data_IF_841489351178
#
_entry.id   IF_841489351178
#
_cell.length_a   1.000
_cell.length_b   1.000
_cell.length_c   1.000
_cell.angle_alpha   90.00
_cell.angle_beta   90.00
_cell.angle_gamma   90.00
#
_symmetry.space_group_name_H-M   'P 1'
#
loop_
_entity.id
_entity.type
_entity.pdbx_description
1 polymer ?
#
# COMPACT_ATOMS: atom_id res chain seq x y z
N UNK A 1 16.74 12.95 -42.94
CA UNK A 1 15.16 12.50 -42.69
C UNK A 1 15.14 11.39 -43.41
N UNK A 2 14.05 10.64 -42.86
CA UNK A 2 13.46 9.24 -43.07
C UNK A 2 12.19 9.30 -44.43
N UNK A 3 12.42 9.41 -45.62
CA UNK A 3 11.18 9.01 -46.46
C UNK A 3 10.75 7.61 -46.83
N UNK A 4 9.54 7.11 -46.67
CA UNK A 4 9.50 5.91 -47.56
C UNK A 4 8.30 6.14 -48.65
N UNK A 5 8.80 4.78 -49.60
CA UNK A 5 8.03 5.05 -50.61
C UNK A 5 7.56 3.69 -51.15
N UNK A 6 6.60 3.50 -51.03
CA UNK A 6 5.70 2.44 -51.77
C UNK A 6 6.05 2.20 -53.07
N UNK A 7 6.50 0.79 -53.48
CA UNK A 7 6.56 0.29 -54.67
C UNK A 7 5.39 -0.44 -55.17
N UNK A 8 4.90 -0.30 -56.57
CA UNK A 8 3.45 -1.04 -56.95
C UNK A 8 3.78 -2.68 -56.98
N UNK A 9 4.78 -3.50 -56.75
CA UNK A 9 4.84 -4.96 -56.06
C UNK A 9 4.90 -5.09 -54.65
N UNK A 10 4.59 -4.12 -53.60
CA UNK A 10 4.35 -4.30 -52.21
C UNK A 10 5.73 -4.29 -51.64
N UNK A 11 6.77 -4.06 -52.04
CA UNK A 11 7.86 -3.79 -51.17
C UNK A 11 8.31 -2.82 -51.02
N UNK A 12 8.57 -2.19 -49.66
CA UNK A 12 8.87 -0.67 -49.14
C UNK A 12 10.22 -0.77 -48.95
N UNK A 13 10.89 0.39 -49.68
CA UNK A 13 12.64 0.49 -49.66
C UNK A 13 12.33 1.67 -48.89
N UNK A 14 13.68 1.68 -47.50
CA UNK A 14 13.36 2.66 -46.76
C UNK A 14 15.37 3.27 -47.41
N UNK A 15 15.40 4.43 -47.76
CA UNK A 15 16.16 4.94 -48.47
C UNK A 15 16.94 6.37 -47.61
N UNK A 16 17.88 6.19 -46.80
CA UNK A 16 18.66 7.07 -45.87
C UNK A 16 19.11 7.83 -46.63
N UNK A 17 18.73 9.12 -47.05
CA UNK A 17 19.53 10.15 -47.17
C UNK A 17 20.23 11.00 -46.12
N UNK A 18 21.93 10.50 -46.12
CA UNK A 18 22.81 11.18 -45.31
C UNK A 18 23.17 12.32 -45.70
N UNK A 19 22.60 13.66 -44.92
CA UNK A 19 23.07 14.85 -45.38
C UNK A 19 24.74 15.07 -44.78
N UNK A 20 25.66 15.34 -45.60
CA UNK A 20 27.04 15.63 -45.69
C UNK A 20 27.12 16.97 -44.97
N UNK A 21 27.30 16.73 -43.13
CA UNK A 21 27.73 18.00 -42.11
C UNK A 21 27.11 17.85 -40.80
N UNK A 22 27.53 16.62 -40.29
CA UNK A 22 27.19 16.55 -39.12
C UNK A 22 28.28 15.17 -38.37
N UNK A 23 28.88 14.60 -38.66
CA UNK A 23 29.76 13.97 -37.86
C UNK A 23 29.73 14.39 -36.16
N UNK A 24 29.07 14.11 -35.81
CA UNK A 24 29.09 14.11 -33.78
C UNK A 24 30.18 13.02 -33.38
N UNK A 25 31.18 13.12 -33.58
CA UNK A 25 32.84 12.68 -33.12
C UNK A 25 32.32 13.03 -31.69
N UNK A 26 31.28 11.52 -31.32
CA UNK A 26 31.82 11.17 -29.83
C UNK A 26 32.78 10.93 -29.22
N UNK A 27 33.37 11.87 -28.50
CA UNK A 27 34.78 11.03 -28.36
C UNK A 27 34.30 10.93 -26.72
N UNK A 28 34.46 9.77 -26.22
CA UNK A 28 34.45 9.20 -24.64
C UNK A 28 35.49 10.13 -24.10
N UNK A 29 34.89 11.02 -22.98
CA UNK A 29 36.06 11.81 -22.24
C UNK A 29 36.84 10.53 -21.52
N UNK A 30 38.17 10.63 -21.01
CA UNK A 30 39.07 9.89 -20.24
C UNK A 30 38.52 10.09 -18.61
N UNK A 31 38.00 9.12 -17.97
CA UNK A 31 37.91 9.12 -16.54
C UNK A 31 39.27 8.26 -15.78
N UNK A 32 39.61 9.29 -15.46
CA UNK A 32 40.77 8.30 -14.22
C UNK A 32 40.00 7.84 -13.19
N UNK A 33 40.58 7.21 -12.91
CA UNK A 33 40.00 6.49 -11.62
C UNK A 33 40.81 6.43 -10.25
N UNK A 34 41.92 7.43 -10.48
CA UNK A 34 42.99 7.53 -9.20
C UNK A 34 42.55 9.15 -8.97
N UNK A 35 41.46 9.78 -8.73
CA UNK A 35 40.93 11.13 -8.81
C UNK A 35 40.22 11.14 -6.97
N UNK A 36 39.88 10.22 -6.55
CA UNK A 36 39.10 10.07 -5.40
C UNK A 36 40.16 9.46 -4.11
N UNK A 37 41.25 10.21 -4.03
CA UNK A 37 42.45 10.22 -2.96
C UNK A 37 41.60 11.51 -1.61
N UNK A 38 40.38 11.52 -0.93
CA UNK A 38 40.06 12.38 -0.52
C UNK A 38 41.14 12.39 0.92
N UNK A 39 41.61 13.28 0.70
CA UNK A 39 42.15 14.28 1.82
C UNK A 39 41.57 14.10 3.58
N UNK A 40 42.00 13.15 3.92
CA UNK A 40 41.69 13.37 5.56
C UNK A 40 42.55 14.76 5.95
N UNK A 41 41.72 15.73 6.56
CA UNK A 41 42.77 16.39 7.89
C UNK A 41 43.16 15.91 8.53
N UNK A 42 44.19 16.30 8.98
CA UNK A 42 45.50 16.11 10.19
C UNK A 42 45.23 16.78 11.30
N UNK A 43 44.74 16.07 12.41
CA UNK A 43 44.51 16.54 13.50
C UNK A 43 45.82 16.08 14.06
N UNK A 44 46.25 17.46 14.14
CA UNK A 44 47.95 17.61 15.29
C UNK A 44 46.99 17.06 16.92
N UNK A 45 47.47 15.74 17.32
CA UNK A 45 47.34 16.13 18.78
C UNK A 45 49.12 15.34 19.51
N UNK A 46 49.64 16.60 19.96
CA UNK A 46 50.93 16.19 20.79
C UNK A 46 50.86 15.13 21.98
N UNK A 47 51.97 14.34 22.11
CA UNK A 47 51.89 13.49 22.93
C UNK A 47 52.29 14.28 24.46
N UNK A 48 51.26 13.46 25.18
CA UNK A 48 51.98 13.64 26.65
C UNK A 48 51.66 12.28 27.77
N UNK A 49 52.49 11.95 27.63
CA UNK A 49 52.99 10.38 28.49
C UNK A 49 52.42 10.80 29.80
N UNK A 50 51.79 10.20 30.30
CA UNK A 50 51.64 10.12 31.95
C UNK A 50 50.99 8.89 32.70
N UNK A 51 51.91 8.37 33.43
CA UNK A 51 51.58 6.88 34.13
C UNK A 51 50.68 6.04 34.65
N UNK A 52 51.15 5.37 34.69
CA UNK A 52 49.90 3.87 35.38
C UNK A 52 50.54 4.51 36.73
N UNK A 53 49.09 3.99 37.03
CA UNK A 53 48.79 4.57 38.74
C UNK A 53 47.33 3.21 38.89
N UNK A 54 47.59 2.64 39.69
CA UNK A 54 46.65 0.97 40.05
C UNK A 54 46.00 1.97 41.65
N UNK A 55 44.83 2.01 41.49
CA UNK A 55 44.11 2.64 42.48
C UNK A 55 42.37 1.92 42.44
N UNK A 56 42.16 0.23 43.39
CA UNK A 56 40.82 0.24 43.03
C UNK A 56 39.83 1.08 43.26
N UNK A 57 38.71 1.46 42.44
CA UNK A 57 37.62 1.78 42.53
C UNK A 57 36.22 1.27 42.36
N UNK A 58 35.74 0.95 42.54
CA UNK A 58 34.31 0.01 42.31
C UNK A 58 33.16 1.30 41.64
N UNK A 59 33.36 0.59 40.46
CA UNK A 59 32.29 1.48 39.06
C UNK A 59 30.86 0.70 38.60
N UNK A 60 30.44 0.66 40.24
CA UNK A 60 29.20 0.17 39.83
C UNK A 60 28.01 1.38 38.93
N UNK A 61 28.65 1.08 37.60
CA UNK A 61 27.74 2.09 36.84
C UNK A 61 27.52 1.59 35.19
N UNK A 62 28.02 0.27 34.80
CA UNK A 62 27.74 -0.29 33.71
C UNK A 62 26.49 -0.83 33.73
N UNK A 63 25.83 -1.21 34.38
CA UNK A 63 25.03 -2.20 34.74
C UNK A 63 23.09 -0.75 34.21
N UNK A 64 23.60 0.65 34.23
CA UNK A 64 22.32 1.62 33.89
C UNK A 64 22.32 1.94 32.47
N UNK A 65 23.96 2.50 31.49
CA UNK A 65 23.53 2.17 30.72
C UNK A 65 22.92 0.97 29.86
N UNK A 66 22.90 -0.71 30.05
CA UNK A 66 22.90 -1.54 29.80
C UNK A 66 21.14 -2.20 29.86
N UNK A 67 20.41 -1.23 31.13
CA UNK A 67 19.36 -1.56 31.14
C UNK A 67 17.98 -0.36 30.54
N UNK A 68 19.11 0.93 30.10
CA UNK A 68 18.36 2.12 29.58
C UNK A 68 17.99 1.60 27.71
N UNK A 69 19.16 1.08 27.36
CA UNK A 69 19.01 0.54 25.97
C UNK A 69 18.21 -1.26 25.61
N UNK A 70 18.01 -1.62 26.86
CA UNK A 70 17.44 -2.87 27.21
C UNK A 70 15.53 -2.10 26.96
N UNK A 71 15.51 -1.59 27.69
CA UNK A 71 14.02 -0.94 28.16
C UNK A 71 13.54 -0.27 26.96
N UNK A 72 14.46 0.56 26.24
CA UNK A 72 14.14 1.34 24.70
C UNK A 72 14.24 0.11 23.59
N UNK A 73 14.99 -1.19 24.00
CA UNK A 73 14.83 -2.19 23.18
C UNK A 73 13.45 -3.01 23.24
N UNK A 74 13.09 -3.29 24.61
CA UNK A 74 11.56 -3.85 25.30
C UNK A 74 10.74 -3.21 24.39
N UNK A 75 10.30 -1.50 24.90
CA UNK A 75 9.17 -1.16 24.38
C UNK A 75 9.33 -1.19 22.59
N UNK A 76 9.99 -1.11 22.12
CA UNK A 76 9.77 -1.05 20.84
C UNK A 76 9.39 -3.06 19.95
N UNK A 77 9.73 -3.66 20.97
CA UNK A 77 9.31 -5.20 20.41
C UNK A 77 7.93 -5.53 20.22
N UNK A 78 6.71 -4.48 20.16
CA UNK A 78 5.26 -4.55 19.94
C UNK A 78 4.89 -3.48 18.71
N UNK A 79 6.11 -2.85 17.99
CA UNK A 79 5.94 -1.62 16.88
C UNK A 79 6.17 -2.56 15.40
N UNK A 80 5.52 -2.74 14.74
CA UNK A 80 5.40 -3.09 13.50
C UNK A 80 6.32 -2.23 12.81
N UNK A 81 7.41 -2.81 12.44
CA UNK A 81 8.62 -1.93 11.52
C UNK A 81 8.00 -1.74 10.14
N UNK A 82 8.19 -0.53 9.59
CA UNK A 82 7.68 -0.05 8.55
C UNK A 82 8.89 0.48 7.42
N UNK A 83 8.91 -0.01 6.23
CA UNK A 83 10.00 0.70 5.72
C UNK A 83 8.99 1.65 4.26
N UNK A 84 9.81 2.85 3.88
CA UNK A 84 8.75 3.37 2.79
C UNK A 84 9.79 3.57 1.75
N UNK A 85 8.99 3.26 0.50
CA UNK A 85 9.47 3.87 -0.57
C UNK A 85 8.56 4.49 -1.84
N UNK A 86 9.73 5.86 -1.98
CA UNK A 86 9.28 6.60 -2.65
C UNK A 86 7.89 7.38 -1.99
N UNK A 87 7.98 7.89 -0.66
CA UNK A 87 7.15 8.36 -0.33
C UNK A 87 7.79 8.89 0.76
N UNK A 88 7.65 10.34 0.81
CA UNK A 88 8.03 11.34 1.83
C UNK A 88 7.90 10.81 3.34
N UNK A 89 9.35 10.94 3.90
CA UNK A 89 9.55 9.55 5.19
C UNK A 89 8.31 10.89 6.60
N UNK A 90 8.71 12.05 6.69
CA UNK A 90 8.23 12.79 6.90
C UNK A 90 6.78 12.87 7.18
N UNK A 91 5.45 12.79 5.78
CA UNK A 91 4.24 12.62 5.86
C UNK A 91 3.71 11.33 6.97
N UNK A 92 4.65 10.32 6.66
CA UNK A 92 4.57 9.00 7.30
C UNK A 92 4.78 9.23 8.92
N UNK A 93 5.48 9.83 9.10
CA UNK A 93 5.94 10.42 10.80
C UNK A 93 4.98 10.95 11.17
N UNK A 94 4.73 11.96 10.61
CA UNK A 94 3.38 13.21 11.16
C UNK A 94 2.31 12.64 11.63
N UNK A 95 2.04 11.00 10.65
CA UNK A 95 0.35 10.53 10.86
C UNK A 95 0.74 9.34 11.66
N UNK A 96 1.81 9.34 12.04
CA UNK A 96 2.32 8.05 12.90
C UNK A 96 1.75 8.75 14.80
N UNK A 97 2.74 10.01 14.72
CA UNK A 97 2.57 10.99 15.88
C UNK A 97 1.18 11.37 16.07
N UNK A 98 0.17 11.73 14.73
CA UNK A 98 -0.78 11.97 15.11
C UNK A 98 -2.14 10.72 15.71
N UNK A 99 -1.91 9.79 14.94
CA UNK A 99 -2.56 8.63 15.18
C UNK A 99 -1.71 7.60 16.56
N UNK A 100 -1.35 7.93 17.34
CA UNK A 100 -0.49 7.80 18.27
C UNK A 100 -0.11 5.91 17.86
N UNK A 101 0.05 5.74 16.74
CA UNK A 101 0.04 4.00 16.46
C UNK A 101 1.03 3.43 16.90
N UNK A 102 1.62 2.47 17.64
CA UNK A 102 3.05 1.58 17.85
C UNK A 102 3.10 1.18 16.14
N UNK A 103 3.94 2.10 15.11
CA UNK A 103 4.40 1.80 14.53
C UNK A 103 5.68 2.12 14.24
N UNK A 104 6.85 1.91 13.95
CA UNK A 104 8.47 2.09 13.64
C UNK A 104 8.36 2.53 12.27
N UNK A 105 8.96 3.52 11.92
CA UNK A 105 9.57 3.71 10.20
C UNK A 105 10.98 3.05 10.15
N UNK A 106 11.43 2.24 9.65
CA UNK A 106 12.89 1.96 9.42
C UNK A 106 13.10 2.07 8.23
N UNK A 107 14.43 2.80 8.07
CA UNK A 107 15.50 2.97 6.89
C UNK A 107 16.05 1.67 6.32
N UNK A 108 16.08 0.63 6.45
CA UNK A 108 16.43 -0.42 5.77
C UNK A 108 15.21 -1.71 5.51
N UNK A 109 14.76 -1.90 4.47
CA UNK A 109 13.85 -2.87 3.93
C UNK A 109 13.98 -4.48 4.42
N UNK A 110 15.62 -4.63 4.84
CA UNK A 110 15.71 -6.13 5.44
C UNK A 110 15.24 -5.86 6.76
N UNK A 111 15.01 -4.98 7.18
CA UNK A 111 14.54 -4.84 9.18
C UNK A 111 12.97 -4.47 8.98
N UNK A 112 12.59 -4.44 7.84
CA UNK A 112 11.21 -4.04 8.16
C UNK A 112 10.30 -5.04 7.73
N UNK A 113 8.94 -5.52 8.12
CA UNK A 113 7.88 -6.22 8.14
C UNK A 113 6.99 -6.21 6.98
N UNK A 114 6.94 -4.38 7.08
CA UNK A 114 6.03 -4.05 6.23
C UNK A 114 6.87 -3.00 4.94
N UNK A 115 6.80 -3.37 3.81
CA UNK A 115 6.88 -2.70 2.26
C UNK A 115 6.47 -1.83 1.95
N UNK A 116 6.39 -0.52 2.13
CA UNK A 116 5.20 0.59 1.46
C UNK A 116 5.60 1.22 0.70
N UNK A 117 5.00 1.25 -0.69
CA UNK A 117 5.65 2.25 -1.80
C UNK A 117 3.96 2.36 -2.75
N UNK A 118 4.33 3.52 -3.56
CA UNK A 118 3.53 3.60 -4.36
C UNK A 118 2.91 3.00 -5.77
N UNK A 119 2.00 2.97 -6.47
CA UNK A 119 1.74 2.49 -7.71
C UNK A 119 2.44 2.76 -8.70
N UNK A 120 3.03 3.80 -8.89
CA UNK A 120 3.94 4.94 -10.18
C UNK A 120 5.47 3.95 -9.42
N UNK A 121 5.63 3.90 -8.34
CA UNK A 121 6.72 2.58 -8.23
C UNK A 121 6.71 1.31 -8.57
N UNK A 122 6.14 1.16 -7.60
CA UNK A 122 5.54 -0.89 -8.14
C UNK A 122 5.89 -0.71 -9.33
N UNK A 123 4.85 -0.94 -10.72
CA UNK A 123 4.97 -0.57 -11.56
C UNK A 123 6.08 -1.11 -12.67
N UNK A 124 7.00 -0.46 -12.28
CA UNK A 124 8.90 -0.17 -12.39
C UNK A 124 9.63 -1.47 -12.30
N UNK A 125 9.20 -2.13 -11.19
CA UNK A 125 9.90 -3.34 -10.73
C UNK A 125 11.13 -2.86 -10.52
N UNK A 126 11.36 -1.71 -9.41
CA UNK A 126 13.01 -2.16 -8.81
C UNK A 126 13.13 -3.06 -8.49
N UNK A 127 15.02 -3.09 -8.38
CA UNK A 127 15.39 -4.11 -7.91
C UNK A 127 14.83 -4.27 -6.00
N UNK A 128 14.73 -3.09 -5.69
CA UNK A 128 14.07 -3.00 -3.90
C UNK A 128 12.62 -3.77 -3.65
N UNK A 129 11.98 -3.43 -4.84
CA UNK A 129 10.65 -4.47 -4.49
C UNK A 129 10.83 -5.86 -4.92
N UNK A 130 11.68 -6.30 -6.04
CA UNK A 130 12.05 -7.48 -6.36
C UNK A 130 12.72 -8.10 -4.74
N UNK A 131 13.35 -7.56 -4.20
CA UNK A 131 13.86 -8.09 -3.63
C UNK A 131 12.99 -8.18 -2.24
N UNK A 132 12.39 -7.64 -1.92
CA UNK A 132 11.13 -7.32 -0.69
C UNK A 132 10.48 -8.40 -0.93
N UNK A 133 9.48 -8.86 -2.19
CA UNK A 133 8.96 -10.02 -2.47
C UNK A 133 10.12 -11.10 -2.38
N UNK A 134 10.76 -11.29 -2.66
CA UNK A 134 11.58 -12.60 -2.51
C UNK A 134 12.07 -12.78 -1.09
N UNK A 135 12.19 -11.59 -0.27
CA UNK A 135 12.38 -12.01 1.45
C UNK A 135 11.37 -12.22 1.83
N UNK A 136 10.20 -12.21 1.29
CA UNK A 136 8.97 -12.59 1.94
C UNK A 136 8.29 -11.31 2.33
N UNK A 137 8.80 -10.30 2.53
CA UNK A 137 8.19 -8.81 2.94
C UNK A 137 6.98 -8.58 2.39
N UNK A 138 5.52 -8.18 3.39
CA UNK A 138 4.63 -7.72 2.70
C UNK A 138 4.42 -6.41 2.09
N UNK A 139 4.29 -6.39 0.77
CA UNK A 139 4.00 -5.21 0.32
C UNK A 139 2.92 -4.80 -0.14
N UNK A 140 2.53 -3.34 0.28
CA UNK A 140 1.65 -2.57 0.52
C UNK A 140 1.67 -1.11 -0.80
N UNK A 141 0.70 -1.56 -1.53
CA UNK A 141 0.71 -0.33 -2.68
C UNK A 141 0.06 0.43 -2.43
N UNK A 142 -0.02 1.81 -2.23
CA UNK A 142 -0.76 3.39 -2.29
C UNK A 142 -0.83 3.57 -3.82
N UNK A 143 -1.91 4.34 -4.00
CA UNK A 143 -2.16 4.65 -5.01
C UNK A 143 -1.76 5.95 -5.21
N UNK A 144 -1.03 7.21 -4.57
CA UNK A 144 -1.07 8.06 -4.49
C UNK A 144 0.12 7.85 -2.85
N UNK A 145 0.98 9.16 -3.22
CA UNK A 145 1.84 9.17 -1.67
C UNK A 145 1.27 10.67 -0.83
N UNK A 146 -0.51 11.05 -0.73
CA UNK A 146 -1.14 11.77 -0.15
C UNK A 146 -1.01 11.44 1.26
N UNK A 147 -0.65 12.28 1.87
CA UNK A 147 -1.18 12.60 3.46
C UNK A 147 -2.31 12.08 3.64
N UNK A 148 -3.54 12.13 2.97
CA UNK A 148 -4.60 11.30 3.41
C UNK A 148 -4.62 9.93 3.36
N UNK A 149 -4.07 9.48 2.26
CA UNK A 149 -3.79 8.48 1.87
C UNK A 149 -2.89 7.45 2.62
N UNK A 150 -1.79 8.06 3.03
CA UNK A 150 -1.05 7.29 4.26
C UNK A 150 -2.18 7.33 5.49
N UNK A 151 -2.34 8.34 6.08
CA UNK A 151 -3.53 8.24 7.27
C UNK A 151 -4.47 6.93 7.26
N UNK A 152 -5.22 6.86 6.30
CA UNK A 152 -5.97 5.81 5.90
C UNK A 152 -5.67 4.41 5.79
N UNK A 153 -4.29 4.54 5.31
CA UNK A 153 -3.80 3.01 5.29
C UNK A 153 -3.23 2.91 6.98
N UNK A 154 -2.40 3.89 7.64
CA UNK A 154 -1.71 3.58 9.20
C UNK A 154 -3.14 3.18 9.80
N UNK A 155 -4.51 4.38 9.98
CA UNK A 155 -5.46 3.73 10.28
C UNK A 155 -5.86 2.38 10.49
N UNK A 156 -5.59 1.67 9.46
CA UNK A 156 -5.88 0.12 9.02
C UNK A 156 -5.27 -0.43 10.27
N UNK A 157 -3.71 -0.09 10.66
CA UNK A 157 -3.22 -1.32 11.75
C UNK A 157 -3.94 -0.98 13.05
N UNK A 158 -4.53 0.01 13.52
CA UNK A 158 -5.44 0.38 14.53
C UNK A 158 -6.46 -0.18 14.27
N UNK A 159 -7.04 -0.60 13.48
CA UNK A 159 -8.29 -1.10 13.04
C UNK A 159 -7.92 -3.41 13.56
N UNK A 160 -7.07 -3.20 12.52
CA UNK A 160 -6.78 -4.53 12.42
C UNK A 160 -5.92 -5.26 14.16
N UNK A 161 -5.72 -4.85 15.08
CA UNK A 161 -5.91 -5.09 15.97
C UNK A 161 -7.62 -5.17 17.00
N UNK A 162 -8.13 -4.57 16.61
CA UNK A 162 -9.47 -4.59 17.18
C UNK A 162 -10.09 -5.39 16.10
N UNK A 163 -10.38 -5.43 14.65
CA UNK A 163 -11.25 -6.22 14.38
C UNK A 163 -10.23 -7.03 12.91
N UNK A 164 -9.86 -8.19 13.82
CA UNK A 164 -9.03 -9.67 13.20
C UNK A 164 -9.87 -10.19 11.93
N UNK A 165 -10.87 -9.56 11.49
CA UNK A 165 -11.58 -9.98 10.18
C UNK A 165 -12.19 -9.06 9.32
N UNK A 166 -11.77 -9.23 8.31
CA UNK A 166 -12.51 -8.38 6.59
C UNK A 166 -11.45 -6.85 6.81
N UNK A 167 -10.70 -6.87 5.90
CA UNK A 167 -9.74 -6.29 4.87
C UNK A 167 -9.84 -6.41 3.55
N UNK A 168 -10.70 -6.22 2.59
CA UNK A 168 -9.78 -6.68 1.27
C UNK A 168 -10.48 -4.96 0.88
N UNK A 169 -9.43 -4.55 0.49
CA UNK A 169 -9.12 -3.15 0.17
C UNK A 169 -9.93 -2.96 -0.98
N UNK A 170 -10.80 -1.81 -0.99
CA UNK A 170 -11.75 -1.15 -2.36
C UNK A 170 -12.32 0.21 -1.23
N UNK A 171 -12.39 0.54 -0.23
CA UNK A 171 -13.67 0.86 0.56
C UNK A 171 -13.61 2.76 0.89
N UNK A 172 -13.33 3.51 -0.25
CA UNK A 172 -13.42 5.03 0.12
C UNK A 172 -14.54 5.37 -0.45
N UNK A 173 -14.86 4.55 -2.00
CA UNK A 173 -16.21 5.26 -2.30
C UNK A 173 -17.11 4.10 -1.82
N UNK A 174 -16.53 2.80 -1.29
CA UNK A 174 -17.06 1.68 -0.87
C UNK A 174 -17.86 2.36 0.38
N UNK A 175 -17.64 3.08 1.16
CA UNK A 175 -18.03 3.26 2.66
C UNK A 175 -19.83 3.17 3.07
N UNK A 176 -20.11 4.45 1.64
CA UNK A 176 -21.44 4.62 1.75
C UNK A 176 -21.90 3.96 1.04
N UNK A 177 -21.36 3.40 0.08
CA UNK A 177 -22.26 2.32 -0.36
C UNK A 177 -22.43 0.51 -0.03
N UNK A 178 -21.17 0.70 0.87
CA UNK A 178 -21.18 -0.74 1.94
C UNK A 178 -22.69 -0.28 3.06
N UNK A 179 -22.60 1.03 3.47
CA UNK A 179 -23.61 1.35 4.29
C UNK A 179 -25.22 1.39 3.86
N UNK A 180 -25.32 1.55 2.36
CA UNK A 180 -26.46 1.43 1.56
C UNK A 180 -26.49 0.50 1.50
N UNK A 181 -25.95 -0.42 0.75
CA UNK A 181 -25.78 -1.96 0.22
C UNK A 181 -26.02 -2.95 2.02
N UNK A 182 -25.45 -2.48 3.08
CA UNK A 182 -25.80 -3.58 4.31
C UNK A 182 -27.00 -3.16 4.55
N UNK A 183 -27.71 -1.93 4.70
CA UNK A 183 -28.94 -1.46 4.57
C UNK A 183 -30.32 -2.29 3.86
N UNK A 184 -29.82 -2.05 2.81
CA UNK A 184 -30.61 -2.96 1.41
C UNK A 184 -30.58 -4.52 1.92
N UNK A 185 -29.37 -5.14 2.27
CA UNK A 185 -28.97 -6.47 2.58
C UNK A 185 -29.61 -6.79 3.55
N UNK A 186 -29.76 -6.02 4.86
CA UNK A 186 -30.42 -6.22 5.98
C UNK A 186 -32.14 -6.14 5.61
N UNK A 187 -33.10 -5.14 5.07
CA UNK A 187 -33.91 -4.75 4.07
C UNK A 187 -34.42 -6.36 3.72
N UNK A 188 -33.53 -6.99 2.82
CA UNK A 188 -34.09 -8.30 1.91
C UNK A 188 -33.92 -9.27 3.16
N UNK A 189 -33.19 -9.80 4.13
CA UNK A 189 -33.12 -10.40 5.38
C UNK A 189 -34.93 -10.24 6.00
N UNK A 190 -35.36 -9.07 6.44
CA UNK A 190 -36.53 -8.46 7.33
C UNK A 190 -37.27 -9.46 6.52
N UNK A 191 -37.76 -9.40 4.84
CA UNK A 191 -38.49 -9.73 4.00
C UNK A 191 -38.33 -11.05 3.49
N UNK A 192 -37.48 -11.58 3.57
CA UNK A 192 -37.29 -13.41 3.87
C UNK A 192 -38.21 -13.68 4.87
N UNK A 193 -38.08 -13.44 6.21
CA UNK A 193 -38.44 -13.55 7.25
C UNK A 193 -40.04 -13.18 6.88
N UNK A 194 -40.56 -12.16 6.42
CA UNK A 194 -41.82 -11.82 6.53
C UNK A 194 -42.36 -12.89 5.46
N UNK A 195 -41.96 -13.52 4.34
CA UNK A 195 -42.67 -14.41 3.50
C UNK A 195 -42.90 -15.55 3.48
N UNK A 196 -41.50 -16.05 5.01
CA UNK A 196 -41.59 -17.33 5.59
C UNK A 196 -42.87 -17.62 6.49
N UNK A 197 -42.72 -16.41 7.22
CA UNK A 197 -43.96 -16.15 8.37
C UNK A 197 -45.29 -16.02 7.58
N UNK A 198 -45.72 -15.89 6.37
CA UNK A 198 -46.78 -16.03 5.52
C UNK A 198 -46.97 -15.14 4.18
N UNK A 199 -46.18 -14.12 4.39
CA UNK A 199 -46.75 -13.11 3.22
C UNK A 199 -46.24 -13.76 1.67
N UNK A 200 -47.32 -13.26 1.21
CA UNK A 200 -47.23 -13.49 -0.74
C UNK A 200 -46.33 -12.77 -1.13
N UNK A 201 -46.04 -11.65 -0.87
CA UNK A 201 -45.21 -11.08 -1.65
C UNK A 201 -44.71 -9.51 -1.12
N UNK A 202 -43.83 -9.22 -0.87
CA UNK A 202 -43.20 -7.95 -0.53
C UNK A 202 -42.48 -7.35 -1.20
N UNK A 203 -42.48 -5.78 -1.71
CA UNK A 203 -41.41 -5.11 -2.15
C UNK A 203 -40.29 -4.35 -1.49
N UNK A 204 -39.14 -4.38 -2.04
CA UNK A 204 -37.92 -3.84 -1.56
C UNK A 204 -37.68 -2.06 -1.97
N UNK A 205 -36.70 -1.44 -1.10
CA UNK A 205 -36.32 -0.33 -1.83
C UNK A 205 -35.92 -0.40 -2.86
N UNK A 206 -35.76 1.12 -3.49
CA UNK A 206 -35.26 0.96 -4.94
C UNK A 206 -33.59 0.55 -4.95
N UNK A 207 -32.74 0.11 -5.67
CA UNK A 207 -31.50 -0.27 -4.99
C UNK A 207 -30.51 -0.13 -7.09
N UNK A 208 -29.38 -0.02 -6.88
CA UNK A 208 -28.45 -0.13 -7.82
C UNK A 208 -28.64 -1.39 -8.19
N UNK A 209 -28.12 -1.70 -9.87
CA UNK A 209 -28.27 -3.01 -10.37
C UNK A 209 -27.30 -4.37 -9.46
N UNK A 210 -26.01 -3.57 -8.80
CA UNK A 210 -25.44 -4.35 -8.14
C UNK A 210 -25.82 -4.79 -6.65
N UNK A 211 -26.55 -4.19 -6.13
CA UNK A 211 -27.24 -4.33 -4.47
C UNK A 211 -28.25 -5.74 -5.10
N UNK A 212 -29.43 -5.03 -5.73
CA UNK A 212 -30.06 -6.01 -6.47
C UNK A 212 -29.98 -7.73 -6.62
N UNK A 213 -28.74 -7.60 -7.38
CA UNK A 213 -28.16 -9.27 -7.75
C UNK A 213 -27.45 -9.92 -6.33
N UNK A 214 -26.97 -9.36 -5.27
CA UNK A 214 -27.29 -9.74 -3.97
C UNK A 214 -28.37 -9.82 -2.93
N UNK A 215 -29.57 -9.04 -3.44
CA UNK A 215 -30.94 -9.20 -2.67
C UNK A 215 -31.59 -10.64 -3.47
N UNK A 216 -31.59 -11.11 -4.89
CA UNK A 216 -31.70 -11.80 -5.77
C UNK A 216 -30.96 -13.05 -5.36
N UNK A 217 -29.40 -12.98 -5.10
CA UNK A 217 -28.89 -14.40 -4.37
C UNK A 217 -29.25 -14.77 -3.15
N UNK A 218 -29.52 -13.80 -2.42
CA UNK A 218 -30.28 -14.27 -0.96
C UNK A 218 -31.95 -14.93 -0.88
N UNK A 219 -32.04 -14.44 -1.66
CA UNK A 219 -33.97 -15.02 -1.81
C UNK A 219 -34.11 -16.10 -2.38
N UNK A 220 -32.58 -16.72 -3.44
CA UNK A 220 -32.38 -17.91 -4.09
C UNK A 220 -32.35 -18.66 -3.01
N UNK A 221 -31.15 -18.36 -2.02
CA UNK A 221 -30.91 -19.37 -1.09
C UNK A 221 -31.45 -19.64 -0.54
N UNK A 222 -32.91 -18.53 -0.16
CA UNK A 222 -34.00 -19.22 1.33
C UNK A 222 -35.31 -19.71 0.29
N UNK A 223 -34.76 -20.10 -0.99
CA UNK A 223 -35.75 -20.93 -1.72
C UNK A 223 -37.15 -20.48 -2.06
N UNK A 224 -37.26 -18.51 -2.12
CA UNK A 224 -37.95 -17.37 -2.51
C UNK A 224 -37.84 -17.43 -4.02
N UNK A 225 -38.82 -16.79 -4.48
CA UNK A 225 -38.83 -16.23 -5.99
C UNK A 225 -38.87 -14.80 -5.86
N UNK A 226 -37.77 -14.42 -6.73
CA UNK A 226 -37.80 -12.71 -6.37
C UNK A 226 -37.72 -12.67 -8.31
N UNK A 227 -38.22 -11.16 -8.44
CA UNK A 227 -38.56 -10.25 -9.63
C UNK A 227 -37.92 -9.24 -9.73
N UNK A 228 -37.29 -8.44 -10.34
CA UNK A 228 -37.42 -6.66 -10.65
C UNK A 228 -38.05 -6.27 -11.08
N UNK A 229 -38.89 -5.01 -10.47
CA UNK A 229 -39.98 -4.39 -11.08
C UNK A 229 -39.29 -3.10 -11.07
N UNK A 230 -39.93 -2.32 -12.27
CA UNK A 230 -39.45 -0.99 -12.42
C UNK A 230 -38.78 -0.55 -13.29
N UNK A 231 -38.38 0.88 -13.67
CA UNK A 231 -37.14 1.22 -14.66
C UNK A 231 -36.06 2.07 -13.81
N UNK A 232 -35.01 2.43 -14.02
CA UNK A 232 -33.57 3.15 -13.49
C UNK A 232 -33.81 4.31 -13.68
N UNK A 233 -33.92 4.64 -12.24
CA UNK A 233 -33.20 4.53 -10.86
C UNK A 233 -34.22 4.41 -9.97
N UNK A 234 -35.68 4.01 -10.18
CA UNK A 234 -36.19 3.54 -9.41
C UNK A 234 -37.25 2.25 -9.08
N UNK A 235 -35.98 1.02 -10.07
CA UNK A 235 -36.16 0.06 -10.12
C UNK A 235 -35.66 -0.77 -8.49
N UNK A 236 -36.61 -1.87 -8.20
CA UNK A 236 -36.26 -2.65 -6.99
C UNK A 236 -36.62 -3.67 -6.94
N UNK A 237 -36.62 -4.72 -5.98
CA UNK A 237 -36.80 -6.13 -6.05
C UNK A 237 -37.91 -6.43 -5.43
N UNK A 238 -38.69 -7.41 -5.80
CA UNK A 238 -39.90 -8.21 -5.02
C UNK A 238 -39.70 -9.23 -4.82
N UNK A 239 -40.08 -9.99 -3.54
CA UNK A 239 -39.45 -11.13 -3.31
C UNK A 239 -40.71 -11.77 -3.03
N UNK A 240 -41.36 -12.79 -3.18
CA UNK A 240 -42.25 -13.63 -3.38
C UNK A 240 -41.87 -15.43 -2.74
N UNK A 241 -43.09 -15.92 -2.55
CA UNK A 241 -42.98 -17.12 -2.24
C UNK A 241 -43.23 -18.16 -3.60
N UNK A 242 -42.49 -18.83 -3.73
CA UNK A 242 -42.36 -19.80 -4.51
C UNK A 242 -43.70 -20.50 -4.19
N UNK A 243 -44.43 -20.60 -5.78
CA UNK A 243 -45.34 -22.15 -5.63
C UNK A 243 -44.60 -23.16 -5.84
N UNK A 244 -44.60 -23.94 -5.06
CA UNK A 244 -44.77 -25.63 -4.99
C UNK A 244 -45.59 -25.95 -6.27
#
# INVERSE_FOLDING_TARGET
QEARRLQQNGLVETKIEEMPGTASEFQSAPFDVNALSLQQPQRNRGVSRREKTTTNGINQSDSNFAESEIELKIANQSATSIFAFGIPKSTITDVIGELNVPVSLVDFADAAEIFVTTKSHYSRRPSAIRRAERDGTTVHVLRRGTKEQIRQWVKRFIKEKTQTRNINNNDFENIDQRGRSREAIKETEAAISRVVSGEQRIELMAQPPYVRRLQHGLAARNNLGSASTGREPSRRVVIRRRRR
#
